data_IF_498418968753
#
_entry.id   IF_498418968753
#
_cell.length_a   1.000
_cell.length_b   1.000
_cell.length_c   1.000
_cell.angle_alpha   90.00
_cell.angle_beta   90.00
_cell.angle_gamma   90.00
#
_symmetry.space_group_name_H-M   'P 1'
#
loop_
_entity.id
_entity.type
_entity.pdbx_description
1 polymer ?
#
# COMPACT_ATOMS: atom_id res chain seq x y z
N UNK A 1 3.69 -7.67 4.06
CA UNK A 1 4.42 -7.27 2.83
C UNK A 1 4.82 -6.13 2.31
N UNK A 2 4.15 -5.08 2.64
CA UNK A 2 4.42 -3.30 2.25
C UNK A 2 5.74 -3.32 3.44
N UNK A 3 5.52 -3.45 4.69
CA UNK A 3 6.68 -3.52 5.89
C UNK A 3 7.97 -4.44 5.26
N UNK A 4 7.72 -5.21 5.15
CA UNK A 4 8.87 -6.07 4.76
C UNK A 4 9.68 -5.56 3.17
N UNK A 5 8.71 -5.01 2.07
CA UNK A 5 9.67 -4.42 1.67
C UNK A 5 10.32 -2.95 1.52
N UNK A 6 9.44 -2.39 2.60
CA UNK A 6 9.88 -0.72 3.09
C UNK A 6 11.05 -1.21 4.35
N UNK A 7 11.52 -2.68 4.71
CA UNK A 7 12.78 -2.73 5.80
C UNK A 7 13.79 -2.85 4.46
N UNK A 8 13.68 -3.95 3.51
CA UNK A 8 14.24 -4.27 2.87
C UNK A 8 15.27 -2.70 2.01
N UNK A 9 14.21 -1.92 1.32
CA UNK A 9 14.42 -0.62 0.98
C UNK A 9 15.56 0.29 1.68
N UNK A 10 14.84 0.32 2.96
CA UNK A 10 15.80 1.03 4.10
C UNK A 10 16.85 0.62 4.72
N UNK A 11 17.28 -0.98 4.40
CA UNK A 11 18.71 -1.81 4.63
C UNK A 11 19.24 -0.79 3.57
N UNK A 12 18.84 -1.33 2.35
CA UNK A 12 19.68 -1.06 1.36
C UNK A 12 20.40 0.27 0.88
N UNK A 13 19.62 1.07 1.52
CA UNK A 13 19.85 2.88 2.04
C UNK A 13 20.63 2.71 2.57
N UNK A 14 20.76 2.11 3.70
CA UNK A 14 21.89 1.97 4.70
C UNK A 14 23.11 1.48 4.37
N UNK A 15 23.38 0.36 3.35
CA UNK A 15 24.57 -0.63 3.31
C UNK A 15 25.17 -0.42 1.66
N UNK A 16 24.45 0.53 1.04
CA UNK A 16 24.61 0.71 -0.71
C UNK A 16 25.82 1.56 -1.30
N UNK A 17 26.28 2.99 0.31
CA UNK A 17 27.42 3.24 0.26
C UNK A 17 28.73 2.38 1.48
N UNK A 18 29.70 3.31 1.10
CA UNK A 18 30.96 3.14 2.16
C UNK A 18 31.95 4.30 1.87
N UNK A 19 32.49 4.52 3.27
CA UNK A 19 33.64 5.93 3.09
C UNK A 19 35.19 4.69 3.55
N UNK A 20 35.48 5.50 2.69
CA UNK A 20 37.06 5.02 2.61
C UNK A 20 38.41 6.42 3.00
N UNK A 21 38.85 6.50 4.43
CA UNK A 21 39.73 7.86 4.08
C UNK A 21 41.07 6.99 3.95
N UNK A 22 41.67 8.04 3.94
CA UNK A 22 43.50 7.89 2.94
C UNK A 22 44.23 7.50 3.33
N UNK A 23 45.13 6.01 3.43
CA UNK A 23 45.86 5.21 3.81
C UNK A 23 45.16 3.93 4.73
N UNK A 24 44.01 3.50 4.52
CA UNK A 24 43.11 2.51 5.06
C UNK A 24 42.65 1.79 4.11
N UNK A 25 42.43 0.16 4.62
CA UNK A 25 42.45 -0.57 3.58
C UNK A 25 40.20 -0.60 3.10
N UNK A 26 40.35 -0.71 1.84
CA UNK A 26 39.16 -1.29 2.20
C UNK A 26 38.41 -1.93 2.58
N UNK A 27 37.16 -2.17 2.94
CA UNK A 27 36.16 -3.04 3.07
C UNK A 27 34.65 -2.95 2.93
N UNK A 28 34.78 -2.74 1.68
CA UNK A 28 33.52 -2.74 1.45
C UNK A 28 32.11 -3.89 1.73
N UNK A 29 30.53 -3.44 2.09
CA UNK A 29 29.54 -3.82 2.64
C UNK A 29 29.29 -4.80 1.96
N UNK A 30 29.03 -6.05 2.19
CA UNK A 30 28.70 -7.63 1.38
C UNK A 30 26.99 -7.28 1.57
N UNK A 31 26.93 -6.34 0.32
CA UNK A 31 25.80 -5.75 -0.54
C UNK A 31 25.50 -6.10 -1.84
N UNK A 32 24.77 -7.50 -2.01
CA UNK A 32 24.32 -7.80 -3.29
C UNK A 32 22.93 -7.02 -3.94
N UNK A 33 22.54 -5.69 -4.74
CA UNK A 33 22.29 -5.59 -5.15
C UNK A 33 20.88 -6.44 -6.14
N UNK A 34 21.62 -7.27 -6.48
CA UNK A 34 20.55 -7.98 -7.67
C UNK A 34 19.84 -9.06 -6.75
N UNK A 35 20.18 -9.33 -5.59
CA UNK A 35 19.34 -10.49 -4.44
C UNK A 35 18.33 -9.43 -4.28
N UNK A 36 18.69 -8.28 -3.48
CA UNK A 36 17.71 -7.61 -3.07
C UNK A 36 17.04 -7.16 -4.00
N UNK A 37 17.11 -6.83 -5.26
CA UNK A 37 15.92 -6.38 -6.33
C UNK A 37 14.85 -7.85 -6.52
N UNK A 38 15.72 -8.75 -6.84
CA UNK A 38 15.06 -9.81 -6.72
C UNK A 38 13.88 -9.77 -5.97
N UNK A 39 14.10 -9.62 -4.35
CA UNK A 39 13.39 -10.16 -3.38
C UNK A 39 12.27 -8.80 -3.59
N UNK A 40 13.00 -7.76 -3.47
CA UNK A 40 11.79 -6.78 -4.20
C UNK A 40 10.97 -7.42 -5.11
N UNK A 41 10.97 -7.23 -6.28
CA UNK A 41 10.20 -7.71 -7.41
C UNK A 41 9.29 -9.25 -7.29
N UNK A 42 9.81 -9.99 -6.44
CA UNK A 42 9.24 -11.28 -5.67
C UNK A 42 7.97 -10.39 -4.72
N UNK A 43 8.20 -9.63 -4.20
CA UNK A 43 6.98 -9.40 -3.27
C UNK A 43 6.04 -8.19 -3.79
N UNK A 44 6.51 -7.53 -4.94
CA UNK A 44 5.71 -6.74 -5.74
C UNK A 44 4.63 -7.21 -6.31
N UNK A 45 5.13 -8.99 -6.76
CA UNK A 45 4.48 -9.88 -8.10
C UNK A 45 3.66 -9.96 -7.33
N UNK A 46 3.86 -10.74 -5.99
CA UNK A 46 3.05 -11.26 -5.23
C UNK A 46 1.80 -10.49 -4.37
N UNK A 47 1.95 -9.21 -4.22
CA UNK A 47 1.50 -7.95 -4.38
C UNK A 47 -0.18 -7.82 -5.09
N UNK A 48 0.95 -8.09 -5.81
CA UNK A 48 0.17 -7.49 -7.79
C UNK A 48 -0.92 -8.54 -7.59
N UNK A 49 -0.58 -9.84 -7.61
CA UNK A 49 -1.10 -11.74 -7.35
C UNK A 49 -3.02 -11.35 -6.65
N UNK A 50 -2.20 -11.12 -5.37
CA UNK A 50 -3.43 -10.75 -4.20
C UNK A 50 -4.25 -9.85 -4.78
N UNK A 51 -3.65 -8.25 -5.19
CA UNK A 51 -4.53 -7.44 -5.49
C UNK A 51 -5.53 -7.97 -6.76
N UNK A 52 -5.10 -8.37 -7.57
CA UNK A 52 -5.64 -8.76 -8.63
C UNK A 52 -7.07 -9.79 -8.30
N UNK A 53 -6.40 -11.16 -7.50
CA UNK A 53 -7.61 -11.64 -7.52
C UNK A 53 -8.47 -11.15 -6.83
N UNK A 54 -7.91 -10.09 -5.22
CA UNK A 54 -9.20 -9.36 -5.11
C UNK A 54 -10.01 -8.84 -5.56
N UNK A 55 -9.83 -7.81 -6.11
CA UNK A 55 -10.73 -6.85 -7.43
C UNK A 55 -11.58 -8.18 -8.32
N UNK A 56 -10.86 -8.87 -8.76
CA UNK A 56 -12.06 -10.16 -9.83
C UNK A 56 -13.01 -10.33 -8.75
N UNK A 57 -12.33 -10.57 -7.42
CA UNK A 57 -13.79 -11.18 -6.47
C UNK A 57 -14.77 -10.20 -5.99
N UNK A 58 -14.26 -8.94 -6.07
CA UNK A 58 -14.97 -7.84 -5.76
C UNK A 58 -16.06 -7.68 -7.15
N UNK A 59 -15.68 -7.48 -8.02
CA UNK A 59 -16.44 -7.32 -9.40
C UNK A 59 -17.25 -8.60 -10.02
N UNK A 60 -16.92 -9.78 -9.32
CA UNK A 60 -17.71 -10.44 -9.42
C UNK A 60 -19.05 -11.46 -8.49
N UNK A 61 -18.45 -11.16 -7.60
CA UNK A 61 -19.18 -11.41 -6.06
C UNK A 61 -20.33 -10.63 -5.60
N UNK A 62 -21.41 -11.08 -6.43
CA UNK A 62 -23.25 -10.06 -5.70
C UNK A 62 -23.26 -10.10 -4.40
N UNK A 63 -23.55 -9.46 -3.50
CA UNK A 63 -23.95 -9.46 -2.25
C UNK A 63 -25.62 -9.89 -2.76
N UNK A 64 -26.31 -10.72 -2.05
CA UNK A 64 -27.54 -11.61 -2.05
C UNK A 64 -28.37 -10.58 -1.74
N UNK A 65 -28.56 -10.23 -0.57
CA UNK A 65 -29.20 -9.37 0.27
C UNK A 65 -29.51 -7.95 -0.65
N UNK A 66 -28.36 -7.56 -1.54
CA UNK A 66 -28.74 -6.07 -1.95
C UNK A 66 -28.53 -5.99 -3.44
N UNK A 67 -28.23 -7.38 -4.36
CA UNK A 67 -28.64 -7.52 -5.25
C UNK A 67 -27.43 -6.68 -6.10
N UNK A 68 -26.33 -6.13 -5.34
CA UNK A 68 -25.08 -5.35 -5.99
C UNK A 68 -24.07 -6.26 -6.02
N UNK A 69 -22.78 -6.26 -7.00
CA UNK A 69 -21.38 -6.45 -6.63
C UNK A 69 -20.83 -5.97 -5.29
N UNK A 70 -19.80 -6.52 -4.94
CA UNK A 70 -19.10 -6.16 -3.32
C UNK A 70 -18.63 -4.78 -4.05
N UNK A 71 -17.74 -4.37 -5.13
CA UNK A 71 -17.66 -3.65 -5.78
C UNK A 71 -18.31 -2.26 -6.15
N UNK A 72 -19.82 -2.58 -6.38
CA UNK A 72 -20.76 -1.67 -6.11
C UNK A 72 -20.88 -1.17 -4.77
N UNK A 73 -21.21 -2.41 -3.93
CA UNK A 73 -21.36 -1.91 -2.59
C UNK A 73 -20.26 -1.06 -1.86
N UNK A 74 -18.94 -1.17 -1.89
CA UNK A 74 -17.90 -0.39 -1.53
C UNK A 74 -17.96 0.95 -2.17
N UNK A 75 -18.08 1.19 -3.85
CA UNK A 75 -18.47 2.33 -4.32
C UNK A 75 -19.68 3.23 -3.62
N UNK A 76 -21.04 2.39 -3.26
CA UNK A 76 -22.44 2.78 -2.40
C UNK A 76 -21.62 3.13 -0.89
N UNK A 77 -20.87 2.51 -0.49
CA UNK A 77 -20.40 2.95 0.90
C UNK A 77 -19.41 4.41 0.82
N UNK A 78 -19.19 4.72 0.25
CA UNK A 78 -18.18 5.50 -0.18
C UNK A 78 -18.88 7.17 -0.59
N UNK A 79 -19.74 7.23 -0.97
CA UNK A 79 -20.84 7.81 -1.51
C UNK A 79 -22.04 8.23 -0.19
N UNK A 80 -21.99 7.05 0.46
CA UNK A 80 -22.92 7.66 1.91
C UNK A 80 -22.25 7.96 2.77
N UNK A 81 -21.13 7.87 3.05
CA UNK A 81 -19.97 8.42 3.97
C UNK A 81 -19.99 9.98 3.97
N UNK A 82 -19.58 10.24 2.49
CA UNK A 82 -19.53 11.45 1.87
C UNK A 82 -21.31 12.33 2.24
N UNK A 83 -21.81 11.99 1.98
CA UNK A 83 -23.32 12.35 2.56
C UNK A 83 -23.37 12.34 3.53
N UNK A 84 -23.11 11.36 4.67
CA UNK A 84 -23.03 11.90 5.84
C UNK A 84 -22.21 12.97 6.70
N UNK A 85 -21.16 12.76 5.96
CA UNK A 85 -20.16 14.17 6.17
C UNK A 85 -20.79 15.37 6.01
N UNK A 86 -21.29 15.42 4.66
CA UNK A 86 -21.69 16.90 4.00
C UNK A 86 -23.08 17.03 5.18
N UNK A 87 -23.99 16.11 5.54
CA UNK A 87 -25.09 16.44 6.62
C UNK A 87 -24.29 17.18 7.83
N UNK A 88 -23.18 16.46 8.56
CA UNK A 88 -22.61 16.83 9.72
C UNK A 88 -22.09 17.88 9.64
N UNK A 89 -21.71 18.44 8.71
CA UNK A 89 -21.20 19.84 8.40
C UNK A 89 -22.23 20.68 8.48
N UNK A 90 -23.68 20.73 7.58
CA UNK A 90 -24.25 21.28 7.71
C UNK A 90 -25.20 21.50 9.32
N UNK A 91 -25.28 20.69 9.80
CA UNK A 91 -26.01 20.25 11.17
C UNK A 91 -25.03 21.59 12.18
N UNK A 92 -23.47 20.95 12.37
CA UNK A 92 -22.98 22.01 13.05
C UNK A 92 -22.42 23.41 12.73
N UNK A 93 -22.72 23.74 11.47
CA UNK A 93 -22.73 24.96 10.91
C UNK A 93 -24.19 25.82 10.94
N UNK A 94 -25.40 25.34 11.86
CA UNK A 94 -26.64 26.06 12.47
C UNK A 94 -26.39 26.35 13.75
N UNK A 95 -26.21 27.51 13.87
CA UNK A 95 -25.96 28.33 15.02
C UNK A 95 -28.05 29.40 15.11
N UNK A 96 -28.82 28.74 16.54
CA UNK A 96 -29.31 29.15 16.63
C UNK A 96 -29.07 30.27 17.32
N UNK A 97 -30.31 31.53 16.11
CA UNK A 97 -30.08 33.02 16.59
C UNK A 97 -30.81 33.32 17.45
#
# INVERSE_FOLDING_TARGET
MQDEKDRLLRTEQEVSTYVLAEGEAAEPPAYDYGAVREKVAQIDGQARAIRHALHRFNMQTVLPERGITIDEALILLAQLSGRKDRLNSLASCVRYA
#
